data_IF_798703320749
#
_entry.id   IF_798703320749
#
_cell.length_a   1.000
_cell.length_b   1.000
_cell.length_c   1.000
_cell.angle_alpha   90.00
_cell.angle_beta   90.00
_cell.angle_gamma   90.00
#
_symmetry.space_group_name_H-M   'P 1'
#
loop_
_entity.id
_entity.type
_entity.pdbx_description
1 polymer ?
#
# COMPACT_ATOMS: atom_id res chain seq x y z
N UNK A 1 -29.22 37.27 -0.36
CA UNK A 1 -29.94 35.64 0.28
C UNK A 1 -28.95 34.60 -0.04
N UNK A 2 -28.03 33.97 0.78
CA UNK A 2 -27.54 32.86 0.58
C UNK A 2 -28.20 31.35 0.80
N UNK A 3 -27.77 30.56 -0.27
CA UNK A 3 -28.40 29.21 -0.01
C UNK A 3 -28.72 28.70 0.74
N UNK A 4 -29.31 27.92 2.21
CA UNK A 4 -29.37 27.14 3.29
C UNK A 4 -28.74 25.67 2.52
N UNK A 5 -28.64 25.23 1.08
CA UNK A 5 -28.75 24.21 1.21
C UNK A 5 -26.76 23.92 0.30
N UNK A 6 -25.95 24.80 0.65
CA UNK A 6 -24.96 24.66 0.08
C UNK A 6 -23.73 24.08 1.17
N UNK A 7 -23.98 22.66 1.29
CA UNK A 7 -22.82 22.27 2.47
C UNK A 7 -21.80 23.24 2.26
N UNK A 8 -20.76 23.52 3.40
CA UNK A 8 -19.78 24.15 3.65
C UNK A 8 -18.96 23.14 3.49
N UNK A 9 -18.44 22.92 2.38
CA UNK A 9 -17.30 22.10 2.16
C UNK A 9 -15.58 22.76 2.17
N UNK A 10 -15.51 23.80 2.75
CA UNK A 10 -14.41 24.30 3.08
C UNK A 10 -13.72 23.65 3.87
N UNK A 11 -14.08 22.84 4.81
CA UNK A 11 -13.55 21.75 5.65
C UNK A 11 -12.61 20.40 4.63
N UNK A 12 -13.64 19.88 3.67
CA UNK A 12 -13.33 18.98 3.30
C UNK A 12 -12.48 19.35 2.43
N UNK A 13 -12.50 20.30 1.62
CA UNK A 13 -11.09 20.81 0.76
C UNK A 13 -10.39 21.27 1.67
N UNK A 14 -10.41 21.73 2.60
CA UNK A 14 -8.95 22.32 3.72
C UNK A 14 -8.02 20.65 3.69
N UNK A 15 -9.01 19.86 4.18
CA UNK A 15 -8.12 18.14 4.46
C UNK A 15 -7.57 18.25 3.49
N UNK A 16 -7.52 18.15 2.14
CA UNK A 16 -7.08 17.82 1.05
C UNK A 16 -5.82 18.86 0.99
N UNK A 17 -6.08 20.01 1.18
CA UNK A 17 -4.92 21.04 1.23
C UNK A 17 -4.07 20.71 2.16
N UNK A 18 -4.02 20.70 3.45
CA UNK A 18 -3.37 19.84 4.76
C UNK A 18 -2.60 18.83 4.39
N UNK A 19 -3.35 17.35 3.72
CA UNK A 19 -2.61 16.44 3.47
C UNK A 19 -1.24 16.91 2.43
N UNK A 20 -1.52 17.67 1.22
CA UNK A 20 -0.57 18.09 0.38
C UNK A 20 0.43 18.97 1.08
N UNK A 21 0.26 19.40 2.42
CA UNK A 21 0.93 20.05 3.17
C UNK A 21 1.72 18.96 3.92
N UNK A 22 1.35 17.86 4.45
CA UNK A 22 1.56 16.61 5.17
C UNK A 22 1.26 17.24 6.70
N UNK A 23 0.34 18.11 6.93
CA UNK A 23 0.12 18.26 7.90
C UNK A 23 -1.27 17.39 8.12
N UNK A 24 -1.01 16.00 8.78
CA UNK A 24 -1.31 15.26 8.71
C UNK A 24 -2.75 14.79 10.52
N UNK A 25 -2.62 16.04 11.26
CA UNK A 25 -2.79 16.18 12.29
C UNK A 25 -4.37 17.10 12.03
N UNK A 26 -4.22 18.20 10.85
CA UNK A 26 -5.08 19.26 10.69
C UNK A 26 -6.06 18.27 9.33
N UNK A 27 -5.51 17.31 8.89
CA UNK A 27 -5.90 16.51 8.20
C UNK A 27 -6.98 15.96 8.87
N UNK A 28 -6.77 15.05 9.80
CA UNK A 28 -7.77 14.44 10.73
C UNK A 28 -9.00 15.72 11.28
N UNK A 29 -8.36 16.65 12.27
CA UNK A 29 -9.45 17.86 12.20
C UNK A 29 -10.44 18.35 11.44
N UNK A 30 -10.04 18.47 10.37
CA UNK A 30 -10.72 19.41 9.36
C UNK A 30 -11.70 18.23 8.49
N UNK A 31 -11.39 16.83 8.28
CA UNK A 31 -11.95 15.49 7.89
C UNK A 31 -12.99 15.32 8.96
N UNK A 32 -12.71 14.93 10.50
CA UNK A 32 -13.84 15.08 11.35
C UNK A 32 -15.21 16.10 11.09
N UNK A 33 -14.41 17.50 10.99
CA UNK A 33 -15.59 18.63 11.04
C UNK A 33 -16.01 18.55 9.80
N UNK A 34 -15.93 18.32 8.78
CA UNK A 34 -16.29 18.12 7.24
C UNK A 34 -17.36 16.68 7.44
N UNK A 35 -17.05 15.70 8.37
CA UNK A 35 -18.31 14.73 8.85
C UNK A 35 -19.20 15.04 9.43
N UNK A 36 -19.32 15.34 10.36
CA UNK A 36 -20.30 16.33 11.26
C UNK A 36 -21.29 16.70 10.80
N UNK A 37 -21.21 16.91 9.72
CA UNK A 37 -22.27 17.51 8.74
C UNK A 37 -23.34 16.55 8.13
N UNK A 38 -24.80 16.08 8.71
CA UNK A 38 -25.64 15.76 8.19
C UNK A 38 -25.79 14.90 7.15
N UNK A 39 -25.81 15.38 6.39
CA UNK A 39 -25.92 15.37 4.62
C UNK A 39 -24.80 15.65 3.80
N UNK A 40 -23.85 14.38 3.93
CA UNK A 40 -22.74 14.47 2.86
C UNK A 40 -23.24 12.68 1.95
N UNK A 41 -23.09 13.23 1.33
CA UNK A 41 -23.09 12.18 0.20
C UNK A 41 -22.58 10.90 0.95
N UNK A 42 -22.75 9.50 0.50
CA UNK A 42 -21.64 8.08 0.51
C UNK A 42 -20.43 8.24 0.04
N UNK A 43 -20.31 9.03 -0.88
CA UNK A 43 -19.07 8.80 -2.18
C UNK A 43 -18.24 9.74 -1.28
N UNK A 44 -18.77 11.03 -0.63
CA UNK A 44 -18.06 12.24 -0.32
C UNK A 44 -17.16 11.52 0.97
N UNK A 45 -18.18 10.79 1.93
CA UNK A 45 -17.71 10.37 2.87
C UNK A 45 -16.91 9.49 2.78
N UNK A 46 -16.42 8.67 1.87
CA UNK A 46 -15.50 7.48 1.49
C UNK A 46 -14.54 8.54 1.02
N UNK A 47 -14.24 9.16 0.56
CA UNK A 47 -13.02 10.08 -0.06
C UNK A 47 -12.34 10.65 1.39
N UNK A 48 -13.44 11.32 2.31
CA UNK A 48 -12.87 11.81 3.71
C UNK A 48 -12.10 11.02 4.39
N UNK A 49 -12.79 9.66 4.67
CA UNK A 49 -12.33 8.71 5.28
C UNK A 49 -10.71 7.82 4.72
N UNK A 50 -10.73 7.88 3.13
CA UNK A 50 -9.71 7.13 2.61
C UNK A 50 -8.44 8.34 3.01
N UNK A 51 -8.96 10.17 2.90
CA UNK A 51 -7.63 10.42 3.30
C UNK A 51 -7.56 10.46 4.78
N UNK A 52 -8.52 10.53 5.70
CA UNK A 52 -7.89 10.55 6.96
C UNK A 52 -6.78 8.74 7.32
N UNK A 53 -7.24 7.55 6.25
CA UNK A 53 -6.71 6.40 6.82
C UNK A 53 -5.14 7.23 6.15
N UNK A 54 -5.01 7.77 5.24
CA UNK A 54 -3.24 8.04 4.77
C UNK A 54 -2.72 8.64 5.53
N UNK A 55 -3.56 9.82 6.37
CA UNK A 55 -2.89 10.38 7.44
C UNK A 55 -2.48 10.21 8.61
N UNK A 56 -3.66 8.71 8.99
CA UNK A 56 -3.13 7.58 10.31
C UNK A 56 -1.59 6.97 10.10
N UNK A 57 -2.24 6.55 8.38
CA UNK A 57 -0.61 5.90 8.32
C UNK A 57 0.04 6.38 8.13
N UNK A 58 0.44 7.86 7.65
CA UNK A 58 1.66 8.35 8.08
C UNK A 58 2.17 9.06 9.63
N UNK A 59 1.08 8.78 10.34
CA UNK A 59 1.04 8.97 12.06
C UNK A 59 1.79 7.66 12.53
N UNK A 60 2.11 6.33 11.97
CA UNK A 60 2.06 5.09 12.21
C UNK A 60 1.01 4.67 13.35
N UNK A 61 -0.68 5.26 12.92
CA UNK A 61 -1.50 5.32 13.71
C UNK A 61 -2.45 3.65 13.21
N UNK A 62 -1.80 2.71 13.38
CA UNK A 62 -1.87 1.66 11.82
C UNK A 62 -3.62 1.31 12.29
N UNK A 63 -3.77 0.89 13.47
CA UNK A 63 -5.41 0.85 14.00
C UNK A 63 -6.42 1.53 13.39
N UNK A 64 -6.16 3.04 13.54
CA UNK A 64 -6.83 3.89 13.15
C UNK A 64 -6.85 3.59 11.47
N UNK A 65 -5.72 3.74 11.28
CA UNK A 65 -5.69 3.75 9.59
C UNK A 65 -6.50 2.55 9.06
N UNK A 66 -6.40 1.34 9.05
CA UNK A 66 -7.57 0.59 8.87
C UNK A 66 -8.80 1.04 9.12
N UNK A 67 -9.33 1.23 10.06
CA UNK A 67 -10.54 1.48 10.39
C UNK A 67 -11.19 2.76 9.33
N UNK A 68 -10.37 3.86 9.08
CA UNK A 68 -10.90 4.64 7.99
C UNK A 68 -10.73 4.46 6.83
N UNK A 69 -10.20 3.27 6.18
CA UNK A 69 -9.46 2.73 5.10
C UNK A 69 -11.24 1.96 5.00
N UNK A 70 -11.37 1.25 5.92
CA UNK A 70 -12.48 0.15 5.51
C UNK A 70 -13.25 0.84 5.79
N UNK A 71 -14.27 1.57 6.51
CA UNK A 71 -15.29 2.81 6.56
C UNK A 71 -15.08 3.29 4.71
N UNK A 72 -13.68 3.99 4.36
CA UNK A 72 -14.14 4.39 3.13
C UNK A 72 -14.19 2.98 2.17
N UNK A 73 -13.79 2.05 2.17
CA UNK A 73 -14.17 0.74 1.02
C UNK A 73 -16.11 0.23 1.26
N UNK A 74 -16.50 0.39 2.69
CA UNK A 74 -17.68 -0.07 2.95
C UNK A 74 -18.70 1.43 2.31
N UNK A 75 -18.32 2.66 1.81
CA UNK A 75 -18.66 3.72 1.60
C UNK A 75 -19.03 3.77 -0.43
N UNK A 76 -18.20 2.72 -0.79
CA UNK A 76 -17.23 2.85 -1.78
C UNK A 76 -18.51 2.31 -2.90
N UNK A 77 -18.72 2.77 -4.28
CA UNK A 77 -20.07 2.64 -4.74
C UNK A 77 -19.36 0.66 -5.60
N UNK A 78 -18.34 0.94 -5.90
CA UNK A 78 -17.56 0.07 -6.53
C UNK A 78 -16.57 -0.79 -6.01
N UNK A 79 -15.61 -2.06 -6.01
CA UNK A 79 -14.80 -2.62 -5.61
C UNK A 79 -13.72 -1.90 -6.56
N UNK A 80 -12.99 -1.51 -5.43
CA UNK A 80 -11.43 -0.53 -6.25
C UNK A 80 -10.30 -1.56 -5.39
N UNK A 81 -9.54 -2.46 -6.44
CA UNK A 81 -8.77 -3.41 -6.03
C UNK A 81 -7.30 -2.33 -5.26
N UNK A 82 -7.36 -0.99 -5.91
CA UNK A 82 -6.32 -0.23 -4.91
C UNK A 82 -6.53 0.00 -3.75
N UNK A 83 -7.80 0.67 -3.26
CA UNK A 83 -8.34 0.60 -2.44
C UNK A 83 -8.09 -0.70 -1.48
N UNK A 84 -8.30 -1.97 -1.57
CA UNK A 84 -8.06 -3.37 -1.02
C UNK A 84 -6.15 -3.27 -0.78
N UNK A 85 -5.86 -2.81 -1.98
CA UNK A 85 -3.84 -3.13 -1.42
C UNK A 85 -3.77 -2.58 -0.56
N UNK A 86 -3.99 -0.73 -0.78
CA UNK A 86 -3.94 -0.20 0.24
C UNK A 86 -4.37 -0.48 1.79
N UNK A 87 -5.26 -1.20 1.91
CA UNK A 87 -5.97 -1.82 3.30
C UNK A 87 -5.35 -2.80 3.70
N UNK A 88 -5.03 -3.89 2.71
CA UNK A 88 -4.08 -4.47 2.94
C UNK A 88 -2.30 -3.95 3.42
N UNK A 89 -1.40 -2.73 2.81
CA UNK A 89 -0.41 -2.65 3.44
C UNK A 89 -0.99 -2.38 4.76
N UNK A 90 -1.94 -1.57 5.22
CA UNK A 90 -2.04 -0.71 6.35
C UNK A 90 -2.00 -2.42 7.76
N UNK A 91 -3.07 -2.95 7.23
CA UNK A 91 -3.30 -4.42 7.67
C UNK A 91 -1.89 -5.25 8.01
N UNK A 92 -0.86 -5.36 7.05
CA UNK A 92 0.19 -5.61 7.58
C UNK A 92 1.18 -4.56 8.52
N UNK A 93 1.02 -3.52 8.49
CA UNK A 93 1.71 -2.79 9.76
C UNK A 93 1.07 -2.91 10.81
N UNK A 94 -0.26 -3.23 10.79
CA UNK A 94 -0.86 -3.03 12.30
C UNK A 94 -1.15 -4.92 12.47
N UNK A 95 0.50 -5.69 11.80
CA UNK A 95 0.50 -6.98 12.62
C UNK A 95 -0.89 -7.82 12.22
N UNK A 96 -1.29 -7.78 11.44
CA UNK A 96 -2.50 -8.56 11.14
C UNK A 96 -2.24 -9.33 9.28
N UNK A 97 -1.15 -9.74 9.30
CA UNK A 97 -0.81 -10.43 7.54
C UNK A 97 -1.87 -11.27 7.18
N UNK A 98 -2.80 -11.76 7.86
CA UNK A 98 -3.42 -12.55 7.78
C UNK A 98 -4.95 -11.83 6.90
N UNK A 99 -4.99 -11.03 7.35
CA UNK A 99 -6.36 -9.78 7.06
C UNK A 99 -5.82 -9.88 5.23
N UNK A 100 -4.73 -9.17 5.63
CA UNK A 100 -3.78 -8.20 4.10
C UNK A 100 -3.93 -9.17 3.28
N UNK A 101 -3.22 -10.86 3.00
CA UNK A 101 -3.69 -11.43 2.89
C UNK A 101 -5.15 -12.27 1.82
N UNK A 102 -5.97 -12.19 2.82
CA UNK A 102 -7.20 -11.80 2.48
C UNK A 102 -7.72 -11.11 0.87
N UNK A 103 -7.55 -9.80 1.47
CA UNK A 103 -7.78 -8.57 0.48
C UNK A 103 -7.04 -8.65 -0.84
N UNK A 104 -5.33 -9.70 -0.86
CA UNK A 104 -4.95 -8.91 -1.74
C UNK A 104 -5.75 -10.80 -3.26
N UNK A 105 -5.85 -11.77 -2.14
CA UNK A 105 -6.66 -13.26 -2.89
C UNK A 105 -7.79 -12.72 -3.47
N UNK A 106 -9.14 -11.76 -2.83
CA UNK A 106 -10.42 -11.34 -3.10
C UNK A 106 -9.66 -10.68 -4.32
N UNK A 107 -8.90 -9.80 -4.27
CA UNK A 107 -8.62 -9.29 -5.62
C UNK A 107 -8.10 -10.09 -7.00
N UNK A 108 -7.24 -10.98 -6.57
CA UNK A 108 -6.67 -12.48 -7.45
C UNK A 108 -8.49 -12.90 -8.63
N UNK A 109 -9.10 -13.45 -6.99
CA UNK A 109 -10.50 -14.16 -7.23
C UNK A 109 -11.32 -13.45 -8.22
N UNK A 110 -11.35 -12.56 -8.08
CA UNK A 110 -12.63 -11.58 -8.53
C UNK A 110 -11.87 -10.83 -9.93
N UNK A 111 -11.11 -11.29 -10.01
CA UNK A 111 -10.15 -10.08 -11.48
C UNK A 111 -9.66 -9.01 -11.42
N UNK A 112 -9.94 -8.40 -10.11
CA UNK A 112 -9.29 -6.88 -9.94
C UNK A 112 -8.44 -6.59 -9.92
N UNK A 113 -7.94 -6.49 -11.11
CA UNK A 113 -6.71 -5.40 -11.06
C UNK A 113 -6.43 -3.70 -11.55
N UNK A 114 -5.77 -2.79 -10.76
CA UNK A 114 -5.40 -1.58 -11.31
C UNK A 114 -5.36 -2.14 -12.71
N UNK A 115 -5.66 -0.65 -13.62
CA UNK A 115 -5.63 -0.47 -14.71
C UNK A 115 -4.12 0.13 -14.78
N UNK A 116 -3.31 -0.23 -15.74
CA UNK A 116 -1.89 0.57 -15.87
C UNK A 116 -1.50 0.25 -17.56
N UNK A 117 -0.50 0.47 -17.81
CA UNK A 117 0.77 0.40 -19.11
C UNK A 117 0.68 -1.29 -18.98
N UNK A 118 -0.24 -2.23 -19.32
CA UNK A 118 0.17 -3.45 -19.96
C UNK A 118 -0.93 -4.53 -19.21
N UNK A 119 -2.56 -5.04 -20.20
CA UNK A 119 -3.23 -6.23 -19.50
C UNK A 119 -2.83 -7.11 -18.51
N UNK A 120 -3.36 -6.93 -17.66
CA UNK A 120 -3.53 -8.54 -16.75
C UNK A 120 -3.34 -8.19 -16.05
N UNK A 121 -3.38 -8.70 -14.23
CA UNK A 121 -3.15 -8.61 -13.09
C UNK A 121 -1.50 -7.96 -13.20
N UNK A 122 -1.80 -6.89 -12.37
CA UNK A 122 -0.45 -6.17 -12.55
C UNK A 122 0.81 -6.59 -11.55
N UNK A 123 1.75 -6.22 -11.54
CA UNK A 123 2.81 -6.39 -10.39
C UNK A 123 2.37 -5.98 -8.96
N UNK A 124 1.88 -5.10 -8.91
CA UNK A 124 0.68 -4.03 -7.35
C UNK A 124 0.18 -5.97 -6.63
N UNK A 125 -0.37 -6.39 -7.23
CA UNK A 125 -1.30 -7.05 -6.74
C UNK A 125 -0.23 -8.49 -6.52
N UNK A 126 0.61 -8.92 -7.15
CA UNK A 126 1.46 -10.21 -7.02
C UNK A 126 2.48 -9.51 -5.79
N UNK A 127 3.25 -8.34 -5.94
CA UNK A 127 3.73 -7.63 -4.63
C UNK A 127 3.24 -7.59 -3.27
N UNK A 128 2.04 -7.10 -3.45
CA UNK A 128 0.94 -7.23 -2.40
C UNK A 128 1.18 -8.67 -1.75
N UNK A 129 0.51 -9.63 -2.31
CA UNK A 129 0.36 -11.07 -2.16
C UNK A 129 1.85 -11.78 -1.40
N UNK A 130 2.45 -11.28 -2.10
CA UNK A 130 4.48 -11.75 -1.38
C UNK A 130 4.93 -11.18 -0.43
N UNK A 131 4.48 -9.81 -0.46
CA UNK A 131 4.47 -9.09 1.07
C UNK A 131 3.74 -9.58 2.23
N UNK A 132 2.62 -9.95 2.14
CA UNK A 132 1.73 -10.34 3.28
C UNK A 132 2.09 -12.15 3.43
N UNK A 133 2.36 -13.20 2.59
CA UNK A 133 3.40 -13.94 2.42
C UNK A 133 4.29 -14.00 3.31
N UNK A 134 5.39 -13.11 2.91
CA UNK A 134 6.33 -13.05 3.65
C UNK A 134 6.41 -12.77 5.41
N UNK A 135 5.89 -11.87 5.47
CA UNK A 135 5.22 -11.60 6.79
C UNK A 135 4.30 -13.12 7.51
N UNK A 136 3.94 -13.63 6.81
CA UNK A 136 3.37 -15.06 7.75
C UNK A 136 4.46 -15.95 7.22
N UNK A 137 5.79 -15.54 7.40
CA UNK A 137 6.82 -16.47 7.33
C UNK A 137 6.42 -17.45 6.26
N UNK A 138 5.88 -17.50 5.26
CA UNK A 138 5.45 -18.06 4.00
C UNK A 138 6.23 -17.94 2.97
N UNK A 139 7.51 -17.88 2.72
CA UNK A 139 9.14 -17.36 2.25
C UNK A 139 9.04 -17.87 0.59
N UNK A 140 8.42 -19.02 1.09
CA UNK A 140 8.83 -19.95 -0.74
C UNK A 140 7.34 -19.23 -1.57
N UNK A 141 6.11 -19.57 -1.28
CA UNK A 141 5.18 -18.72 -1.58
C UNK A 141 4.70 -17.48 -2.20
N UNK A 142 5.44 -16.34 -0.86
CA UNK A 142 5.90 -15.33 -0.88
C UNK A 142 7.03 -15.29 -2.55
N UNK A 143 7.91 -16.01 -2.77
CA UNK A 143 9.19 -15.99 -4.27
C UNK A 143 8.52 -16.16 -5.44
N UNK A 144 7.36 -17.34 -5.05
CA UNK A 144 6.33 -17.71 -6.63
C UNK A 144 5.88 -16.09 -6.90
N UNK A 145 5.16 -15.79 -5.67
CA UNK A 145 4.34 -14.74 -5.75
C UNK A 145 5.28 -13.31 -6.34
N UNK A 146 5.69 -12.90 -6.18
CA UNK A 146 7.23 -12.05 -6.73
C UNK A 146 7.79 -12.47 -8.33
N UNK A 147 7.60 -13.93 -8.34
CA UNK A 147 8.15 -14.55 -9.61
C UNK A 147 7.07 -14.07 -10.94
N UNK A 148 5.98 -14.24 -9.87
CA UNK A 148 4.39 -14.57 -11.23
C UNK A 148 4.48 -12.98 -11.49
N UNK A 149 4.32 -11.67 -10.34
CA UNK A 149 4.72 -10.35 -10.79
C UNK A 149 5.58 -10.09 -11.85
N UNK A 150 6.87 -10.95 -11.32
CA UNK A 150 8.21 -9.98 -12.28
C UNK A 150 8.02 -10.47 -13.70
N UNK A 151 7.11 -11.74 -13.56
CA UNK A 151 7.29 -11.78 -15.52
C UNK A 151 6.12 -10.81 -16.23
N UNK A 152 5.65 -10.39 -15.31
CA UNK A 152 4.75 -9.15 -16.06
C UNK A 152 5.02 -7.67 -16.21
N UNK A 153 5.90 -7.70 -14.72
CA UNK A 153 6.70 -6.04 -14.85
C UNK A 153 8.04 -6.57 -14.76
N UNK A 154 8.93 -6.56 -15.24
CA UNK A 154 10.72 -6.98 -14.78
C UNK A 154 11.30 -6.05 -15.20
N UNK A 155 10.86 -5.08 -14.65
CA UNK A 155 11.48 -3.67 -14.21
C UNK A 155 11.25 -3.08 -12.51
N UNK A 156 10.36 -3.94 -12.22
CA UNK A 156 10.31 -3.86 -10.46
C UNK A 156 11.09 -3.76 -10.10
N UNK A 157 11.94 -2.87 -9.54
CA UNK A 157 12.82 -3.20 -8.50
C UNK A 157 12.79 -4.01 -6.96
N UNK A 158 12.09 -3.30 -6.75
CA UNK A 158 10.99 -3.57 -4.92
C UNK A 158 10.82 -4.91 -4.83
N UNK A 159 10.46 -5.76 -5.79
CA UNK A 159 9.89 -7.21 -6.08
C UNK A 159 11.51 -7.79 -5.76
N UNK A 160 12.60 -7.62 -6.90
CA UNK A 160 14.07 -7.84 -6.47
C UNK A 160 14.24 -8.16 -4.74
N UNK A 161 14.45 -7.07 -4.39
CA UNK A 161 14.55 -6.74 -3.09
C UNK A 161 13.73 -8.06 -2.03
N UNK A 162 12.48 -7.75 -2.57
CA UNK A 162 11.80 -8.98 -1.24
C UNK A 162 11.71 -9.77 -1.59
N UNK A 163 11.85 -10.56 -2.91
CA UNK A 163 12.09 -11.77 -3.24
C UNK A 163 13.66 -12.29 -2.99
N UNK A 164 14.45 -11.47 -3.03
CA UNK A 164 16.15 -11.61 -2.57
C UNK A 164 15.89 -11.57 -0.81
N UNK A 165 14.95 -11.13 -0.07
CA UNK A 165 14.68 -11.23 1.38
C UNK A 165 14.23 -12.69 1.71
N UNK A 166 13.14 -13.22 0.70
CA UNK A 166 12.57 -14.61 0.82
C UNK A 166 13.00 -15.49 0.37
N UNK A 167 14.33 -15.17 -0.80
CA UNK A 167 15.13 -16.36 -1.06
C UNK A 167 16.43 -16.51 0.35
N UNK A 168 16.68 -15.39 0.85
CA UNK A 168 17.67 -14.98 2.28
C UNK A 168 17.19 -15.68 3.53
N UNK A 169 15.59 -15.87 3.23
CA UNK A 169 14.93 -16.80 4.80
C UNK A 169 15.11 -18.46 4.28
N UNK A 170 15.52 -18.78 3.03
CA UNK A 170 15.33 -19.77 2.52
C UNK A 170 16.49 -20.43 2.36
N UNK A 171 17.09 -20.23 3.04
CA UNK A 171 18.81 -20.04 2.50
C UNK A 171 19.57 -19.79 1.34
N UNK A 172 18.38 -19.89 0.48
CA UNK A 172 19.07 -19.92 -1.19
C UNK A 172 19.58 -18.78 -1.28
N UNK A 173 20.70 -18.08 -0.68
CA UNK A 173 21.87 -17.38 -0.73
C UNK A 173 22.33 -16.46 -2.02
N UNK A 174 22.27 -17.81 -3.43
CA UNK A 174 22.73 -17.52 -4.56
C UNK A 174 21.61 -16.64 -4.81
N UNK A 175 20.43 -16.76 -5.17
CA UNK A 175 19.02 -16.41 -5.90
C UNK A 175 19.30 -14.87 -5.18
N UNK A 176 19.00 -14.89 -4.07
CA UNK A 176 19.17 -13.89 -3.08
C UNK A 176 20.27 -12.65 -3.19
N UNK A 177 21.65 -13.33 -3.52
CA UNK A 177 22.47 -12.25 -3.93
C UNK A 177 22.30 -11.95 -5.31
N UNK A 178 22.04 -12.51 -6.60
CA UNK A 178 21.23 -12.50 -7.98
C UNK A 178 20.38 -11.81 -7.80
N UNK A 179 19.05 -11.56 -7.47
CA UNK A 179 17.72 -10.50 -6.56
C UNK A 179 18.46 -9.05 -6.35
N UNK A 180 19.46 -9.19 -5.30
CA UNK A 180 19.96 -8.09 -4.77
C UNK A 180 20.73 -7.08 -5.55
N UNK A 181 21.91 -7.93 -6.95
CA UNK A 181 22.03 -7.00 -7.58
C UNK A 181 21.21 -6.58 -8.51
N UNK A 182 20.14 -7.14 -8.78
CA UNK A 182 19.16 -7.00 -10.04
C UNK A 182 18.25 -5.44 -9.88
N UNK A 183 17.67 -5.74 -8.04
CA UNK A 183 17.63 -4.42 -7.63
C UNK A 183 18.21 -3.12 -7.58
N UNK A 184 19.78 -3.36 -7.30
CA UNK A 184 20.51 -2.17 -7.08
C UNK A 184 20.68 -1.80 -8.58
N UNK A 185 20.41 -2.28 -9.70
CA UNK A 185 20.64 -2.19 -11.07
C UNK A 185 19.51 -1.47 -11.77
N UNK A 186 18.52 -1.36 -10.92
CA UNK A 186 17.18 -0.71 -11.01
C UNK A 186 16.69 0.67 -10.18
N UNK A 187 16.83 0.22 -9.26
CA UNK A 187 16.30 1.40 -7.64
C UNK A 187 16.96 2.63 -8.28
N UNK A 188 16.08 3.73 -8.30
CA UNK A 188 17.07 5.31 -8.14
C UNK A 188 17.59 5.18 -6.67
N UNK A 189 18.52 5.54 -6.70
CA UNK A 189 19.70 5.89 -5.43
C UNK A 189 18.54 6.61 -4.34
N UNK A 190 18.21 7.64 -4.56
CA UNK A 190 17.05 8.16 -3.78
C UNK A 190 16.42 7.71 -2.61
N UNK A 191 15.89 6.28 -3.10
CA UNK A 191 14.97 5.45 -2.34
C UNK A 191 15.95 4.11 -1.47
N UNK A 192 17.24 4.13 -2.15
CA UNK A 192 18.13 3.32 -1.12
C UNK A 192 18.46 3.96 0.30
N UNK A 193 17.68 3.62 1.35
CA UNK A 193 17.57 3.80 2.50
C UNK A 193 18.76 2.58 3.74
N UNK A 194 19.36 3.22 4.13
CA UNK A 194 20.15 2.67 5.17
C UNK A 194 20.41 0.82 5.75
N UNK A 195 18.79 0.73 5.64
CA UNK A 195 18.17 -0.61 6.35
C UNK A 195 18.53 -1.30 5.03
N UNK A 196 18.48 -0.75 3.75
CA UNK A 196 18.52 -1.96 2.40
C UNK A 196 20.21 -2.03 2.03
N UNK A 197 20.79 -1.16 2.39
CA UNK A 197 22.35 -1.20 2.40
C UNK A 197 22.89 -2.05 3.35
N UNK A 198 22.05 -2.28 4.60
CA UNK A 198 22.73 -2.79 5.84
C UNK A 198 22.50 -4.76 4.77
N UNK A 199 20.90 -4.95 4.57
CA UNK A 199 20.99 -6.08 4.20
C UNK A 199 21.61 -6.62 3.33
N UNK A 200 21.63 -5.21 2.04
CA UNK A 200 22.94 -6.15 0.99
C UNK A 200 24.31 -6.49 1.31
N UNK A 201 25.04 -5.52 2.60
CA UNK A 201 26.24 -6.19 3.08
C UNK A 201 26.29 -7.34 3.86
N UNK A 202 24.91 -7.85 4.31
CA UNK A 202 24.53 -9.11 4.89
C UNK A 202 24.95 -10.46 3.99
N UNK A 203 24.96 -9.77 2.87
CA UNK A 203 24.78 -10.97 1.80
C UNK A 203 26.49 -10.74 0.76
N UNK A 204 27.30 -9.66 1.29
CA UNK A 204 28.51 -9.44 0.56
C UNK A 204 28.25 -8.67 -0.81
N UNK A 205 26.97 -8.25 -0.74
CA UNK A 205 26.31 -7.21 -2.25
C UNK A 205 27.12 -6.00 -1.72
N UNK A 206 27.71 -5.38 -2.61
CA UNK A 206 28.56 -4.11 -2.95
C UNK A 206 27.40 -3.11 -3.29
N UNK A 207 27.08 -1.90 -2.61
CA UNK A 207 26.38 -0.57 -3.10
C UNK A 207 27.35 0.04 -4.05
N UNK A 208 26.94 0.20 -4.78
CA UNK A 208 27.74 1.10 -6.26
C UNK A 208 27.85 2.78 -5.90
#
# INVERSE_FOLDING_TARGET
MQNPQRANLAHCSNQLKALKAENYTLVLQEGDLCLQKNTLPASLQSVIYAVQAEAHSNLNQFSQAVTAKEKSIQLAVKPDPRANLDLSAMYREAGNPKKALELVQYNLDNGLGEAGKGSGFHMPTYYHLGLALTDLGQYREAAEAFSAGLERQPDYAWAYYTRGVAYDHLGAKDDARADFKKFLALVDKKYLLEKHKAKLAELGVSVP
#
